data_IF_813011325453
#
_entry.id   IF_813011325453
#
_cell.length_a   1.000
_cell.length_b   1.000
_cell.length_c   1.000
_cell.angle_alpha   90.00
_cell.angle_beta   90.00
_cell.angle_gamma   90.00
#
_symmetry.space_group_name_H-M   'P 1'
#
loop_
_entity.id
_entity.type
_entity.pdbx_description
1 polymer ?
#
# COMPACT_ATOMS: atom_id res chain seq x y z
N UNK A 1 2.84 -19.48 -15.74
CA UNK A 1 3.63 -18.42 -16.65
C UNK A 1 4.65 -18.24 -15.67
N UNK A 2 6.08 -18.42 -16.29
CA UNK A 2 7.62 -18.22 -15.23
C UNK A 2 7.56 -16.86 -14.78
N UNK A 3 7.67 -16.09 -13.84
CA UNK A 3 7.93 -14.77 -13.28
C UNK A 3 8.88 -14.20 -14.05
N UNK A 4 8.46 -13.67 -14.99
CA UNK A 4 9.49 -12.71 -16.13
C UNK A 4 10.26 -11.34 -14.66
N UNK A 5 11.42 -10.96 -14.87
CA UNK A 5 12.12 -10.28 -13.91
C UNK A 5 11.57 -8.86 -14.04
N UNK A 6 10.59 -8.75 -14.86
CA UNK A 6 10.25 -7.32 -14.62
C UNK A 6 8.96 -7.70 -13.60
N UNK A 7 7.71 -8.70 -13.57
CA UNK A 7 6.95 -9.53 -12.96
C UNK A 7 7.62 -9.16 -11.46
N UNK A 8 8.75 -9.70 -11.10
CA UNK A 8 9.21 -9.42 -9.64
C UNK A 8 9.21 -8.37 -8.82
N UNK A 9 10.21 -7.74 -9.92
CA UNK A 9 10.27 -6.05 -9.66
C UNK A 9 9.20 -5.56 -9.53
N UNK A 10 8.39 -5.43 -9.95
CA UNK A 10 7.16 -5.08 -9.90
C UNK A 10 6.09 -5.64 -7.93
N UNK A 11 6.38 -6.72 -8.38
CA UNK A 11 5.75 -7.32 -7.25
C UNK A 11 6.33 -6.68 -5.88
N UNK A 12 7.89 -6.60 -6.11
CA UNK A 12 8.35 -6.04 -4.67
C UNK A 12 8.34 -4.54 -4.35
N UNK A 13 8.29 -3.61 -5.46
CA UNK A 13 8.21 -2.11 -5.36
C UNK A 13 6.96 -2.32 -4.50
N UNK A 14 5.25 -3.22 -5.28
CA UNK A 14 3.91 -2.98 -4.70
C UNK A 14 4.21 -2.68 -3.50
N UNK A 15 4.58 -4.19 -2.37
CA UNK A 15 5.12 -4.76 -1.66
C UNK A 15 5.82 -3.53 -0.51
N UNK A 16 6.79 -3.11 -1.31
CA UNK A 16 7.37 -1.49 -0.75
C UNK A 16 6.69 -0.39 -0.19
N UNK A 17 5.57 -0.40 -1.23
CA UNK A 17 5.09 0.82 -1.22
C UNK A 17 3.90 0.88 -0.48
N UNK A 18 3.15 -0.44 -0.53
CA UNK A 18 2.04 -0.97 0.75
C UNK A 18 3.12 -0.93 2.02
N UNK A 19 3.87 -1.36 2.46
CA UNK A 19 4.63 -1.23 3.71
C UNK A 19 4.91 0.80 4.35
N UNK A 20 5.21 1.16 2.89
CA UNK A 20 5.67 2.38 3.41
C UNK A 20 4.33 3.19 3.92
N UNK A 21 3.49 2.86 2.96
CA UNK A 21 2.33 3.30 3.55
C UNK A 21 1.67 3.06 4.91
N UNK A 22 1.93 1.67 5.07
CA UNK A 22 0.91 1.27 6.72
C UNK A 22 2.57 2.02 7.77
N UNK A 23 3.54 2.14 7.53
CA UNK A 23 4.35 3.34 8.36
C UNK A 23 4.05 4.51 8.34
N UNK A 24 3.40 5.32 7.51
CA UNK A 24 3.02 6.65 7.67
C UNK A 24 1.75 6.46 7.81
N UNK A 25 0.98 5.46 8.07
CA UNK A 25 -0.65 5.51 8.64
C UNK A 25 -0.25 5.38 10.30
N UNK A 26 0.47 4.70 10.57
CA UNK A 26 0.83 4.60 11.65
C UNK A 26 1.60 5.98 12.81
N UNK A 27 2.57 6.58 12.28
CA UNK A 27 3.10 8.22 11.96
C UNK A 27 2.29 9.30 12.05
N UNK A 28 1.32 9.23 11.18
CA UNK A 28 0.07 9.94 10.58
C UNK A 28 -1.02 9.82 12.29
N UNK A 29 -1.00 8.52 12.80
CA UNK A 29 -1.95 8.25 13.70
C UNK A 29 -1.76 8.79 15.02
N UNK A 30 -0.25 8.47 15.35
CA UNK A 30 0.43 9.28 16.61
C UNK A 30 0.52 10.46 16.19
N UNK A 31 0.80 11.59 15.02
CA UNK A 31 0.75 12.88 14.98
C UNK A 31 -1.25 12.97 15.37
N UNK A 32 -1.82 12.27 14.84
CA UNK A 32 -3.24 12.53 15.51
C UNK A 32 -3.53 12.78 17.25
N UNK A 33 -2.89 12.16 17.78
CA UNK A 33 -3.26 12.04 18.78
C UNK A 33 -2.39 13.71 19.67
N UNK A 34 -2.05 14.14 19.18
CA UNK A 34 -1.59 15.81 19.35
C UNK A 34 -2.43 16.40 18.76
N UNK A 35 -3.57 16.42 17.96
CA UNK A 35 -5.02 17.15 17.45
C UNK A 35 -6.04 17.34 18.31
N UNK A 36 -6.20 18.62 18.13
CA UNK A 36 -8.16 18.49 18.44
C UNK A 36 -8.61 17.41 18.20
N UNK A 37 -9.62 17.01 19.32
CA UNK A 37 -10.65 15.57 18.98
C UNK A 37 -11.29 15.73 17.28
N UNK A 38 -11.22 17.10 16.78
CA UNK A 38 -12.59 16.61 15.62
C UNK A 38 -11.36 16.79 15.06
N UNK A 39 -10.05 16.99 14.88
CA UNK A 39 -9.01 16.95 14.06
C UNK A 39 -8.41 15.41 14.19
N UNK A 40 -8.12 14.86 14.86
CA UNK A 40 -8.15 13.33 15.27
C UNK A 40 -8.80 12.53 14.53
N UNK A 41 -9.94 12.77 14.94
CA UNK A 41 -11.40 11.79 14.07
C UNK A 41 -11.03 11.47 12.94
N UNK A 42 -11.27 12.90 12.10
CA UNK A 42 -10.89 13.35 10.82
C UNK A 42 -9.69 12.19 10.39
N UNK A 43 -8.62 12.70 10.96
CA UNK A 43 -7.24 11.98 10.78
C UNK A 43 -7.40 10.47 10.49
N UNK A 44 -7.62 10.11 12.07
CA UNK A 44 -8.25 8.24 11.81
C UNK A 44 -8.77 7.46 10.89
N UNK A 45 -9.61 8.82 10.08
CA UNK A 45 -10.65 7.59 8.94
C UNK A 45 -9.62 8.20 7.73
N UNK A 46 -8.55 9.12 7.74
CA UNK A 46 -8.01 8.99 6.98
C UNK A 46 -6.83 7.88 6.48
N UNK A 47 -6.33 7.87 7.83
CA UNK A 47 -5.37 6.53 8.24
C UNK A 47 -6.09 5.16 7.67
N UNK A 48 -7.53 4.98 8.42
CA UNK A 48 -8.16 4.20 7.94
C UNK A 48 -8.12 3.32 6.39
N UNK A 49 -8.71 4.49 5.84
CA UNK A 49 -8.68 4.42 4.34
C UNK A 49 -7.28 4.21 3.90
N UNK A 50 -5.69 4.80 3.63
CA UNK A 50 -4.70 4.20 3.52
C UNK A 50 -4.58 2.91 4.02
N UNK A 51 -4.69 2.44 5.08
CA UNK A 51 -4.29 0.74 5.62
C UNK A 51 -5.01 0.01 4.62
N UNK A 52 -6.08 0.06 4.06
CA UNK A 52 -7.21 -0.25 3.29
C UNK A 52 -6.79 -0.71 1.55
N UNK A 53 -5.89 0.32 1.41
CA UNK A 53 -5.46 0.53 -0.04
C UNK A 53 -3.85 0.16 0.01
N UNK A 54 -3.46 0.07 1.21
CA UNK A 54 -2.40 -0.48 1.26
C UNK A 54 -2.16 -1.99 1.13
N UNK A 55 -3.55 -2.41 2.20
CA UNK A 55 -4.13 -4.43 2.01
C UNK A 55 -3.92 -4.49 0.85
N UNK A 56 -4.98 -3.77 -0.27
CA UNK A 56 -4.86 -3.62 -1.60
C UNK A 56 -3.70 -3.80 -2.75
N UNK A 57 -3.19 -3.17 -2.33
CA UNK A 57 -1.58 -3.64 -2.56
C UNK A 57 -0.67 -4.66 -2.63
N UNK A 58 -0.85 -5.06 -1.11
CA UNK A 58 -0.26 -6.64 -1.36
C UNK A 58 -1.16 -6.96 -1.84
N UNK A 59 -2.15 -7.33 -1.75
CA UNK A 59 -3.06 -8.00 -2.58
C UNK A 59 -2.76 -8.36 -4.48
N UNK A 60 -2.67 -7.01 -5.03
CA UNK A 60 -1.82 -7.13 -6.31
C UNK A 60 -0.76 -7.93 -6.21
N UNK A 61 0.02 -7.44 -5.49
CA UNK A 61 1.51 -7.83 -5.54
C UNK A 61 1.72 -9.51 -5.61
N UNK A 62 0.51 -10.19 -4.86
CA UNK A 62 0.36 -11.45 -4.66
C UNK A 62 -0.22 -11.85 -6.27
N UNK A 63 -1.40 -10.75 -7.16
CA UNK A 63 -1.59 -11.73 -8.28
C UNK A 63 -0.43 -11.71 -9.36
N UNK A 64 0.42 -10.41 -9.30
CA UNK A 64 1.44 -10.33 -10.22
C UNK A 64 2.43 -11.86 -9.86
N UNK A 65 2.58 -12.37 -8.38
CA UNK A 65 3.61 -13.13 -7.96
C UNK A 65 2.64 -14.62 -8.65
N UNK A 66 1.43 -14.92 -8.71
CA UNK A 66 0.67 -15.38 -9.33
C UNK A 66 1.11 -15.44 -10.99
N UNK A 67 1.13 -14.79 -11.70
CA UNK A 67 1.47 -14.45 -12.93
C UNK A 67 0.02 -13.79 -13.54
N UNK A 68 -1.26 -13.46 -12.45
CA UNK A 68 -2.70 -13.24 -12.91
C UNK A 68 -2.70 -11.81 -13.53
N UNK A 69 -2.20 -10.95 -12.55
CA UNK A 69 -1.31 -9.74 -13.55
C UNK A 69 -0.19 -9.34 -14.10
N UNK A 70 -0.36 -8.91 -15.50
CA UNK A 70 0.83 -8.99 -16.12
C UNK A 70 1.39 -7.06 -16.48
N UNK A 71 2.30 -6.56 -16.00
CA UNK A 71 2.94 -5.56 -16.46
C UNK A 71 3.18 -5.72 -17.97
N UNK A 72 2.52 -5.04 -18.88
CA UNK A 72 3.00 -4.31 -20.03
C UNK A 72 4.03 -3.10 -20.29
N UNK A 73 4.39 -3.08 -21.40
CA UNK A 73 5.91 -2.08 -20.68
C UNK A 73 4.73 -1.06 -21.36
N UNK A 74 5.47 0.02 -20.36
CA UNK A 74 5.08 1.65 -20.77
C UNK A 74 4.96 2.32 -21.80
N UNK A 75 4.00 2.38 -23.18
CA UNK A 75 4.47 3.17 -24.26
C UNK A 75 5.22 4.52 -24.09
#
# INVERSE_FOLDING_TARGET
MPLTKPNQQLRRDLKAISFNLEQSCIDLGKLAKKLSDADAIALAGLVGTLYEEAGRLVGYADEVKAGRITRSKPE
#
